data_IF_178418114629
#
_entry.id   IF_178418114629
#
_cell.length_a   1.000
_cell.length_b   1.000
_cell.length_c   1.000
_cell.angle_alpha   90.00
_cell.angle_beta   90.00
_cell.angle_gamma   90.00
#
_symmetry.space_group_name_H-M   'P 1'
#
loop_
_entity.id
_entity.type
_entity.pdbx_description
1 polymer ?
#
# COMPACT_ATOMS: atom_id res chain seq x y z
N UNK A 1 11.46 -5.67 -17.85
CA UNK A 1 10.02 -5.46 -18.46
C UNK A 1 9.76 -4.24 -18.76
N UNK A 2 9.00 -3.61 -19.78
CA UNK A 2 8.38 -2.57 -20.27
C UNK A 2 7.31 -2.25 -19.46
N UNK A 3 6.79 -1.46 -18.68
CA UNK A 3 5.40 -1.08 -17.98
C UNK A 3 4.88 -0.31 -19.01
N UNK A 4 3.58 -0.63 -19.69
CA UNK A 4 3.15 0.28 -20.51
C UNK A 4 2.74 1.31 -20.50
N UNK A 5 3.42 2.87 -21.02
CA UNK A 5 3.09 3.89 -20.53
C UNK A 5 1.43 4.34 -20.59
N UNK A 6 0.85 3.61 -21.03
CA UNK A 6 -0.96 3.76 -20.72
C UNK A 6 -1.21 3.48 -19.53
N UNK A 7 -0.36 2.46 -18.61
CA UNK A 7 -0.76 2.43 -17.48
C UNK A 7 0.42 3.21 -15.83
N UNK A 8 1.86 3.56 -16.61
CA UNK A 8 2.11 4.18 -15.53
C UNK A 8 2.58 5.62 -16.76
N UNK A 9 1.82 6.49 -17.48
CA UNK A 9 2.41 7.31 -17.87
C UNK A 9 3.57 8.31 -17.44
N UNK A 10 3.78 8.50 -16.38
CA UNK A 10 5.28 9.34 -15.72
C UNK A 10 6.56 8.19 -16.33
N UNK A 11 7.56 8.54 -16.36
CA UNK A 11 8.89 8.16 -16.45
C UNK A 11 9.15 7.13 -15.04
N UNK A 12 9.92 6.17 -15.46
CA UNK A 12 10.16 4.78 -14.70
C UNK A 12 10.66 5.36 -12.75
N UNK A 13 11.72 6.81 -13.27
CA UNK A 13 12.46 7.27 -12.03
C UNK A 13 11.50 7.70 -10.97
N UNK A 14 10.58 8.32 -11.51
CA UNK A 14 9.09 9.08 -10.45
C UNK A 14 8.68 8.09 -9.85
N UNK A 15 8.69 6.38 -10.12
CA UNK A 15 8.14 5.45 -9.39
C UNK A 15 8.56 5.16 -8.34
N UNK A 16 8.03 4.45 -7.66
CA UNK A 16 8.99 3.75 -6.60
C UNK A 16 8.18 2.18 -6.57
N UNK A 17 9.13 1.21 -6.88
CA UNK A 17 8.95 -0.44 -6.76
C UNK A 17 8.68 -0.67 -6.01
N UNK A 18 7.34 -1.62 -5.56
CA UNK A 18 7.05 -1.72 -4.74
C UNK A 18 7.12 -3.74 -4.65
N UNK A 19 7.22 -4.40 -4.06
CA UNK A 19 7.44 -5.52 -4.09
C UNK A 19 6.18 -6.44 -3.07
N UNK A 20 5.04 -7.08 -4.14
CA UNK A 20 4.12 -7.92 -3.40
C UNK A 20 4.81 -9.43 -2.82
N UNK A 21 4.44 -9.70 -1.40
CA UNK A 21 5.01 -10.47 -0.73
C UNK A 21 3.81 -11.63 -0.23
N UNK A 22 3.53 -12.53 -1.54
CA UNK A 22 1.83 -13.58 -1.30
C UNK A 22 2.51 -14.02 -0.25
N UNK A 23 1.63 -13.95 0.82
CA UNK A 23 1.46 -15.48 1.97
C UNK A 23 0.44 -16.32 2.08
N UNK A 24 -0.70 -16.24 1.81
CA UNK A 24 -1.89 -16.55 1.94
C UNK A 24 -2.86 -16.59 0.15
N UNK A 25 -3.18 -17.91 0.28
CA UNK A 25 -3.92 -18.05 -1.23
C UNK A 25 -5.18 -18.39 -0.91
N UNK A 26 -6.38 -18.95 -0.82
CA UNK A 26 -7.73 -19.64 -0.71
C UNK A 26 -8.60 -19.17 -1.87
N UNK A 27 -9.78 -20.08 -1.91
CA UNK A 27 -11.07 -19.87 -2.49
C UNK A 27 -12.10 -18.85 -2.45
N UNK A 28 -12.13 -18.20 -3.89
CA UNK A 28 -13.09 -17.29 -4.14
C UNK A 28 -14.13 -17.50 -4.79
N UNK A 29 -15.08 -18.07 -3.37
CA UNK A 29 -15.86 -18.83 -4.01
C UNK A 29 -17.30 -18.05 -4.38
N UNK A 30 -17.43 -17.11 -4.18
CA UNK A 30 -18.28 -15.81 -5.23
C UNK A 30 -17.72 -15.13 -6.05
N UNK A 31 -16.58 -15.65 -6.67
CA UNK A 31 -15.85 -14.56 -8.20
C UNK A 31 -15.67 -13.35 -8.09
N UNK A 32 -15.79 -12.74 -6.76
CA UNK A 32 -15.46 -11.38 -6.52
C UNK A 32 -13.77 -10.76 -7.22
N UNK A 33 -14.31 -9.44 -7.54
CA UNK A 33 -13.25 -8.69 -8.07
C UNK A 33 -13.11 -7.58 -6.99
N UNK A 34 -11.72 -7.73 -7.06
CA UNK A 34 -11.50 -6.64 -6.09
C UNK A 34 -10.38 -6.35 -5.37
N UNK A 35 -10.05 -5.00 -4.46
CA UNK A 35 -9.10 -5.25 -3.93
C UNK A 35 -9.58 -4.15 -2.30
N UNK A 36 -8.89 -5.53 -0.96
CA UNK A 36 -8.77 -4.20 0.21
C UNK A 36 -7.64 -4.09 0.77
N UNK A 37 -7.20 -3.25 1.35
CA UNK A 37 -5.92 -3.15 1.64
C UNK A 37 -6.45 -2.51 3.75
N UNK A 38 -5.41 -3.16 4.16
CA UNK A 38 -5.38 -3.69 5.75
C UNK A 38 -4.16 -2.66 6.32
N UNK A 39 -4.24 -1.97 7.26
CA UNK A 39 -2.82 -1.52 7.76
C UNK A 39 -2.09 -2.55 8.46
N UNK A 40 -3.01 -3.40 9.40
CA UNK A 40 -2.26 -4.46 10.04
C UNK A 40 -2.90 -6.37 9.92
N UNK A 41 -2.06 -6.86 10.47
CA UNK A 41 -2.36 -8.56 10.95
C UNK A 41 -4.12 -8.66 11.18
N UNK A 42 -3.69 -8.13 12.37
CA UNK A 42 -5.19 -8.01 13.23
C UNK A 42 -6.26 -7.61 12.55
N UNK A 43 -6.47 -6.51 12.06
CA UNK A 43 -7.51 -5.33 11.31
C UNK A 43 -8.28 -6.59 10.08
N UNK A 44 -7.46 -6.99 9.29
CA UNK A 44 -6.84 -8.32 8.23
C UNK A 44 -8.28 -9.63 8.78
N UNK A 45 -7.62 -10.07 9.70
CA UNK A 45 -8.27 -10.90 10.44
C UNK A 45 -9.62 -10.97 10.92
N UNK A 46 -9.87 -9.86 11.21
CA UNK A 46 -10.88 -9.32 11.73
C UNK A 46 -12.36 -8.65 10.59
N UNK A 47 -11.71 -7.91 9.15
CA UNK A 47 -12.72 -7.57 8.31
C UNK A 47 -12.77 -8.15 7.23
N UNK A 48 -11.53 -9.09 7.39
CA UNK A 48 -11.54 -9.64 5.89
C UNK A 48 -11.96 -11.61 6.23
N UNK A 49 -13.13 -11.96 5.38
CA UNK A 49 -14.06 -13.29 5.79
C UNK A 49 -13.04 -13.85 5.48
N UNK A 50 -11.66 -14.43 5.78
CA UNK A 50 -10.57 -14.87 5.83
C UNK A 50 -10.94 -16.70 6.56
N UNK A 51 -11.09 -17.45 5.48
CA UNK A 51 -11.15 -18.80 6.58
C UNK A 51 -10.21 -19.08 7.69
N UNK A 52 -11.10 -19.71 8.97
CA UNK A 52 -9.89 -19.71 10.14
C UNK A 52 -8.94 -21.08 9.66
N UNK A 53 -9.39 -21.68 9.02
CA UNK A 53 -7.70 -22.96 9.01
C UNK A 53 -6.44 -22.21 8.67
N UNK A 54 -6.44 -20.74 7.89
CA UNK A 54 -4.85 -20.64 7.62
C UNK A 54 -4.03 -20.12 8.85
N UNK A 55 -4.68 -19.88 9.81
CA UNK A 55 -4.15 -18.95 11.13
C UNK A 55 -3.46 -19.91 11.77
N UNK A 56 -1.84 -19.75 11.07
CA UNK A 56 -0.39 -19.74 11.03
C UNK A 56 -0.12 -18.60 12.45
N UNK A 57 0.88 -19.03 12.95
CA UNK A 57 1.45 -17.81 14.19
C UNK A 57 2.50 -17.13 12.70
N UNK A 58 1.73 -16.19 12.30
CA UNK A 58 2.47 -15.61 11.38
C UNK A 58 3.00 -14.28 12.41
N UNK A 59 4.17 -13.95 12.36
CA UNK A 59 4.82 -12.74 13.00
C UNK A 59 4.88 -11.58 11.72
N UNK A 60 4.03 -11.18 11.85
CA UNK A 60 3.53 -10.08 10.99
C UNK A 60 4.71 -8.60 10.47
N UNK A 61 5.63 -8.37 10.00
CA UNK A 61 6.64 -7.13 10.15
C UNK A 61 5.70 -5.97 10.67
N UNK A 62 6.19 -4.77 11.26
CA UNK A 62 5.54 -3.40 11.39
C UNK A 62 5.16 -2.83 10.37
N UNK A 63 6.27 -2.88 9.43
CA UNK A 63 6.09 -1.91 8.28
C UNK A 63 5.33 -2.60 6.89
N UNK A 64 4.59 -3.21 7.25
CA UNK A 64 3.77 -4.17 6.12
C UNK A 64 2.47 -3.74 6.08
N UNK A 65 1.78 -3.38 5.07
CA UNK A 65 0.34 -3.22 5.07
C UNK A 65 -0.16 -4.77 4.26
N UNK A 66 -1.57 -4.96 4.13
CA UNK A 66 -1.67 -6.18 3.41
C UNK A 66 -3.07 -5.82 2.67
N UNK A 67 -2.94 -6.33 1.55
CA UNK A 67 -3.75 -6.35 0.39
C UNK A 67 -3.93 -7.55 0.18
N UNK A 68 -5.56 -7.39 -0.14
CA UNK A 68 -6.28 -8.68 -0.09
C UNK A 68 -7.08 -8.71 -1.40
N UNK A 69 -6.49 -9.42 -2.37
CA UNK A 69 -6.87 -9.28 -3.99
C UNK A 69 -8.19 -10.53 -4.82
N UNK A 70 -8.99 -9.77 -4.78
CA UNK A 70 -9.82 -10.72 -4.86
C UNK A 70 -10.09 -10.86 -6.58
N UNK A 71 -10.05 -12.62 -7.22
CA UNK A 71 -9.78 -12.87 -8.39
C UNK A 71 -8.50 -12.23 -9.53
N UNK A 72 -8.14 -12.10 -8.99
CA UNK A 72 -6.28 -11.62 -9.50
C UNK A 72 -5.07 -11.76 -8.62
N UNK A 73 -3.96 -12.32 -9.33
CA UNK A 73 -2.91 -12.33 -8.79
C UNK A 73 -2.01 -10.79 -8.80
N UNK A 74 -1.53 -10.13 -7.74
CA UNK A 74 -0.64 -9.22 -8.38
C UNK A 74 0.77 -9.38 -8.70
N UNK A 75 1.63 -8.67 -9.61
CA UNK A 75 2.81 -9.12 -10.21
C UNK A 75 3.50 -7.70 -10.14
N UNK A 76 3.02 -6.72 -10.44
CA UNK A 76 3.95 -5.43 -10.12
C UNK A 76 3.11 -4.45 -9.48
N UNK A 77 3.57 -3.82 -8.46
CA UNK A 77 3.63 -2.42 -7.75
C UNK A 77 3.85 -1.24 -7.92
N UNK A 78 3.74 0.12 -8.16
CA UNK A 78 4.48 0.94 -8.47
C UNK A 78 3.82 2.12 -8.03
N UNK A 79 4.85 2.74 -7.21
CA UNK A 79 3.74 3.82 -5.74
C UNK A 79 4.32 5.48 -6.07
N UNK A 80 3.68 6.02 -6.52
CA UNK A 80 3.90 7.65 -6.82
C UNK A 80 2.68 8.13 -6.38
N UNK A 81 3.35 9.36 -4.91
CA UNK A 81 2.42 9.98 -4.94
C UNK A 81 1.07 10.00 -4.39
N UNK A 82 -0.25 10.05 -4.51
CA UNK A 82 -1.18 9.40 -4.30
C UNK A 82 -1.83 8.02 -4.85
N UNK A 83 -0.77 7.62 -5.63
CA UNK A 83 -1.25 6.42 -6.49
C UNK A 83 -0.70 5.27 -5.93
N UNK A 84 -0.93 3.95 -6.16
CA UNK A 84 -0.40 2.53 -6.25
C UNK A 84 -0.83 2.50 -7.21
N UNK A 85 -0.21 1.80 -8.12
CA UNK A 85 -0.38 1.14 -9.54
C UNK A 85 0.17 -0.61 -9.30
N UNK A 86 -1.17 -1.62 -9.88
CA UNK A 86 -1.02 -2.67 -9.55
C UNK A 86 -1.16 -3.27 -11.12
N UNK A 87 -0.22 -3.93 -11.32
CA UNK A 87 -0.42 -5.01 -12.81
C UNK A 87 -0.54 -6.13 -12.00
N UNK A 88 -1.32 -6.80 -12.86
CA UNK A 88 -1.91 -7.78 -11.69
C UNK A 88 -2.00 -8.98 -12.97
N UNK A 89 -2.17 -10.35 -12.89
CA UNK A 89 -2.92 -11.25 -13.74
C UNK A 89 -4.34 -11.53 -12.97
N UNK A 90 -5.52 -12.08 -14.20
CA UNK A 90 -6.61 -12.37 -13.49
C UNK A 90 -6.80 -14.45 -13.55
N UNK A 91 -7.22 -14.10 -12.06
CA UNK A 91 -7.25 -15.84 -11.44
C UNK A 91 -8.90 -15.68 -10.37
N UNK A 92 -9.58 -15.77 -11.27
CA UNK A 92 -11.16 -15.29 -10.54
C UNK A 92 -11.35 -16.00 -9.73
N UNK A 93 -10.59 -17.53 -9.70
CA UNK A 93 -11.39 -18.85 -8.87
C UNK A 93 -10.31 -18.01 -6.96
N UNK A 94 -9.73 -17.50 -6.94
CA UNK A 94 -8.87 -16.98 -6.05
C UNK A 94 -8.70 -16.05 -5.58
N UNK A 95 -8.53 -15.93 -3.97
CA UNK A 95 -7.98 -14.98 -3.09
C UNK A 95 -6.58 -14.85 -2.93
N UNK A 96 -6.15 -13.93 -3.42
CA UNK A 96 -4.25 -13.85 -2.99
C UNK A 96 -4.31 -12.47 -1.81
N UNK A 97 -3.34 -13.25 -1.12
CA UNK A 97 -3.21 -12.02 0.22
C UNK A 97 -1.50 -11.92 -0.23
N UNK A 98 -1.20 -10.39 -0.17
CA UNK A 98 0.02 -9.99 -0.23
C UNK A 98 0.51 -9.00 0.65
N UNK A 99 1.68 -8.66 1.11
CA UNK A 99 2.74 -7.96 2.16
C UNK A 99 3.02 -6.89 1.31
N UNK A 100 3.23 -5.67 1.58
CA UNK A 100 3.61 -4.41 0.95
C UNK A 100 4.37 -3.43 1.58
N UNK A 101 5.61 -3.24 1.87
CA UNK A 101 6.35 -2.55 2.59
C UNK A 101 5.66 -1.17 2.76
N UNK A 102 5.09 -0.70 3.75
CA UNK A 102 4.84 0.45 4.03
C UNK A 102 5.40 1.79 4.08
N UNK A 103 6.42 1.06 4.57
CA UNK A 103 7.83 3.15 4.49
C UNK A 103 8.14 3.54 3.63
N UNK A 104 7.52 3.37 1.92
CA UNK A 104 7.15 4.22 1.27
C UNK A 104 6.36 5.44 1.33
N UNK A 105 4.61 4.65 1.99
CA UNK A 105 3.46 5.90 1.95
C UNK A 105 3.59 6.76 2.81
N UNK A 106 3.90 7.94 2.28
CA UNK A 106 3.84 9.49 2.47
C UNK A 106 3.04 10.31 2.53
N UNK A 107 1.65 10.20 1.63
CA UNK A 107 0.52 10.34 1.55
C UNK A 107 -0.73 9.89 2.71
N UNK A 108 -1.60 10.95 2.67
CA UNK A 108 -2.59 10.63 3.84
C UNK A 108 -3.37 9.46 3.29
N UNK A 109 -3.64 9.76 1.93
CA UNK A 109 -4.58 9.32 0.94
C UNK A 109 -4.29 8.27 0.02
N UNK A 110 -4.04 7.32 -0.09
CA UNK A 110 -3.48 6.28 -1.75
C UNK A 110 -4.44 5.34 -2.44
N UNK A 111 -4.92 5.65 -3.21
CA UNK A 111 -5.46 4.87 -4.77
C UNK A 111 -4.77 3.82 -4.90
N UNK A 112 -5.38 2.74 -5.29
CA UNK A 112 -5.07 1.58 -5.45
C UNK A 112 -5.70 1.51 -6.48
N UNK A 113 -4.67 1.31 -8.27
CA UNK A 113 -5.91 1.20 -9.25
C UNK A 113 -5.12 -0.18 -9.63
N UNK A 114 -5.69 -1.06 -10.06
CA UNK A 114 -5.31 -2.67 -10.82
C UNK A 114 -5.70 -2.74 -12.19
N UNK A 115 -5.13 -2.54 -12.64
CA UNK A 115 -4.64 -3.02 -14.06
C UNK A 115 -4.32 -4.44 -14.49
N UNK A 116 -4.72 -5.11 -15.86
CA UNK A 116 -4.39 -6.16 -16.31
C UNK A 116 -2.85 -5.71 -17.22
N UNK A 117 -2.51 -6.58 -17.46
CA UNK A 117 -1.17 -6.56 -18.52
C UNK A 117 -1.45 -5.48 -19.73
N UNK A 118 -2.75 -5.83 -20.19
CA UNK A 118 -2.98 -5.10 -21.32
C UNK A 118 -3.74 -3.82 -21.05
N UNK A 119 -3.55 -3.00 -19.69
CA UNK A 119 -3.67 -1.79 -19.83
C UNK A 119 -5.63 -1.98 -18.99
N UNK A 120 -6.14 -2.99 -19.36
CA UNK A 120 -7.36 -2.63 -18.83
C UNK A 120 -7.61 -2.43 -17.32
N UNK A 121 -8.30 -1.91 -16.96
CA UNK A 121 -8.16 -1.22 -14.91
C UNK A 121 -9.67 -2.46 -15.17
N UNK A 122 -9.45 -3.34 -13.73
CA UNK A 122 -10.28 -4.30 -13.18
C UNK A 122 -10.67 -4.20 -11.93
N UNK A 123 -9.84 -3.50 -10.93
CA UNK A 123 -10.07 -2.96 -9.61
C UNK A 123 -9.75 -1.32 -9.33
N UNK A 124 -10.42 -0.60 -8.30
CA UNK A 124 -9.70 0.22 -7.52
C UNK A 124 -9.89 0.09 -6.09
N UNK A 125 -9.53 0.96 -4.61
CA UNK A 125 -9.54 1.39 -3.63
C UNK A 125 -8.70 2.53 -3.33
N UNK A 126 -9.43 2.96 -2.38
CA UNK A 126 -9.13 4.20 -1.64
C UNK A 126 -8.65 3.80 -0.37
N UNK A 127 -7.63 4.46 0.07
CA UNK A 127 -7.25 3.78 1.30
C UNK A 127 -6.48 5.07 2.00
N UNK A 128 -7.27 5.50 3.27
CA UNK A 128 -6.44 6.44 4.42
C UNK A 128 -5.62 5.73 4.97
N UNK A 129 -4.25 6.40 5.04
CA UNK A 129 -3.22 5.81 5.62
C UNK A 129 -3.36 6.36 6.94
N UNK A 130 -3.27 5.04 7.94
CA UNK A 130 -3.83 5.48 9.21
C UNK A 130 -2.52 6.25 9.77
N UNK A 131 -2.30 7.62 10.70
CA UNK A 131 -0.98 7.80 11.58
C UNK A 131 0.21 6.81 11.54
N UNK A 132 -0.08 6.04 12.30
CA UNK A 132 1.09 4.73 12.32
C UNK A 132 1.86 4.20 11.06
N UNK A 133 1.21 4.52 9.93
CA UNK A 133 1.64 3.53 9.39
C UNK A 133 2.26 4.69 8.01
N UNK A 134 1.74 5.73 7.83
CA UNK A 134 2.41 7.18 6.96
C UNK A 134 3.79 7.56 7.72
N UNK A 135 4.58 7.36 6.62
CA UNK A 135 6.07 8.52 7.43
C UNK A 135 5.88 9.59 7.35
N UNK A 136 5.11 10.12 8.18
CA UNK A 136 4.68 11.23 8.33
C UNK A 136 6.47 12.31 9.17
N UNK A 137 7.39 12.54 7.82
CA UNK A 137 8.28 13.47 8.46
C UNK A 137 7.67 13.94 9.45
N UNK A 138 8.50 14.98 10.63
CA UNK A 138 7.99 15.59 11.53
C UNK A 138 7.58 16.99 10.88
N UNK A 139 6.28 17.65 10.70
CA UNK A 139 6.35 18.94 9.94
C UNK A 139 7.12 19.93 10.30
N UNK A 140 8.44 20.08 9.83
CA UNK A 140 9.57 20.72 9.88
C UNK A 140 9.52 21.87 10.84
N UNK A 141 10.16 21.42 11.84
CA UNK A 141 10.32 22.33 13.68
C UNK A 141 10.70 23.85 12.88
N UNK A 142 9.60 24.69 12.90
CA UNK A 142 9.31 25.86 12.27
C UNK A 142 10.31 26.35 13.37
N UNK A 143 11.60 26.99 12.57
CA UNK A 143 12.95 27.28 12.50
C UNK A 143 12.83 27.64 14.68
N UNK A 144 14.02 27.46 15.28
CA UNK A 144 14.67 27.77 16.34
C UNK A 144 14.57 29.38 16.02
N UNK A 145 13.93 30.21 16.38
CA UNK A 145 14.33 31.60 16.33
C UNK A 145 15.15 31.63 17.20
N UNK A 146 16.79 32.03 16.59
CA UNK A 146 17.70 32.13 17.37
C UNK A 146 17.12 33.32 17.70
N UNK A 147 16.84 33.65 19.39
CA UNK A 147 16.84 34.56 20.05
C UNK A 147 18.07 35.79 19.87
N UNK A 148 17.91 36.83 19.25
CA UNK A 148 18.78 38.06 19.21
C UNK A 148 19.24 38.15 20.79
N UNK A 149 20.88 37.86 21.26
CA UNK A 149 21.75 38.23 21.80
C UNK A 149 22.01 39.75 22.07
N UNK A 150 21.44 39.82 23.37
CA UNK A 150 21.16 41.65 23.23
C UNK A 150 20.29 42.00 25.04
N UNK A 151 20.83 41.74 26.24
CA UNK A 151 21.03 42.90 27.37
C UNK A 151 21.52 42.32 27.87
N UNK A 152 22.59 42.28 28.49
CA UNK A 152 22.92 42.18 29.90
C UNK A 152 22.15 43.54 30.43
N UNK A 153 21.33 43.56 31.87
CA UNK A 153 21.18 43.99 32.68
C UNK A 153 22.35 43.95 34.07
N UNK A 154 23.13 44.30 34.34
CA UNK A 154 24.03 45.11 35.07
C UNK A 154 23.66 46.49 35.72
N UNK A 155 22.95 46.58 36.40
CA UNK A 155 23.24 47.29 37.89
C UNK A 155 21.66 47.57 38.49
#
# INVERSE_FOLDING_TARGET
MNVPRQICPFPAVEYIPLHPESFLEYSNENKQSGISVFATLAQFRDEANCPSQSQGQWQWPPDRIILACYGFRPLFVYYRGHEAVIIARPVPETTFVAALDSSFFYKELINFEVFLENGMQIARASWQVPDYVAIRRSPHCKGARSSPPGLESRR
#
